data_IF_674202555417
#
_entry.id   IF_674202555417
#
_cell.length_a   1.000
_cell.length_b   1.000
_cell.length_c   1.000
_cell.angle_alpha   90.00
_cell.angle_beta   90.00
_cell.angle_gamma   90.00
#
_symmetry.space_group_name_H-M   'P 1'
#
loop_
_entity.id
_entity.type
_entity.pdbx_description
1 polymer ?
#
# COMPACT_ATOMS: atom_id res chain seq x y z
N UNK A 1 0.30 -58.36 -6.15
CA UNK A 1 0.72 -57.59 -7.03
C UNK A 1 -0.53 -56.38 -7.34
N UNK A 2 -0.54 -55.34 -7.11
CA UNK A 2 -0.69 -54.27 -7.58
C UNK A 2 -1.56 -53.21 -8.12
N UNK A 3 -2.16 -52.69 -8.29
CA UNK A 3 -2.70 -50.99 -7.14
C UNK A 3 -3.54 -50.66 -7.36
N UNK A 4 -4.21 -50.17 -6.35
CA UNK A 4 -4.65 -48.29 -5.86
C UNK A 4 -4.16 -47.88 -5.80
N UNK A 5 -4.02 -46.53 -6.22
CA UNK A 5 -5.50 -45.84 -6.50
C UNK A 5 -4.75 -44.23 -7.72
N UNK A 6 -5.93 -44.17 -8.07
CA UNK A 6 -5.55 -42.57 -9.06
C UNK A 6 -6.83 -41.42 -8.88
N UNK A 7 -6.92 -41.22 -7.45
CA UNK A 7 -7.71 -40.06 -6.84
C UNK A 7 -7.18 -38.46 -7.77
N UNK A 8 -7.71 -38.38 -9.03
CA UNK A 8 -7.63 -37.41 -9.96
C UNK A 8 -7.90 -36.20 -9.14
N UNK A 9 -6.53 -35.09 -8.78
CA UNK A 9 -7.02 -33.81 -9.01
C UNK A 9 -8.25 -32.97 -8.51
N UNK A 10 -7.25 -32.62 -7.28
CA UNK A 10 -8.55 -31.28 -6.68
C UNK A 10 -8.28 -30.51 -7.76
N UNK A 11 -9.43 -30.07 -8.77
CA UNK A 11 -9.65 -28.94 -9.20
C UNK A 11 -9.13 -27.95 -8.21
N UNK A 12 -8.40 -26.76 -8.82
CA UNK A 12 -8.23 -25.59 -8.07
C UNK A 12 -9.13 -24.63 -8.72
N UNK A 13 -10.01 -23.73 -8.07
CA UNK A 13 -10.50 -23.40 -8.61
C UNK A 13 -9.93 -22.04 -9.93
N UNK A 14 -10.11 -22.25 -10.48
CA UNK A 14 -9.97 -21.09 -11.35
C UNK A 14 -10.58 -19.97 -11.77
N UNK A 15 -9.72 -18.94 -11.49
CA UNK A 15 -10.59 -17.89 -11.05
C UNK A 15 -10.58 -17.26 -12.64
N UNK A 16 -11.94 -16.37 -13.11
CA UNK A 16 -12.37 -16.25 -14.28
C UNK A 16 -11.22 -15.08 -14.79
N UNK A 17 -11.40 -14.95 -15.74
CA UNK A 17 -9.75 -14.12 -16.63
C UNK A 17 -10.70 -12.98 -16.92
N UNK A 18 -11.97 -12.46 -16.48
CA UNK A 18 -12.44 -11.02 -16.41
C UNK A 18 -12.91 -10.15 -15.20
N UNK A 19 -12.51 -10.95 -14.06
CA UNK A 19 -12.58 -10.23 -12.72
C UNK A 19 -11.23 -8.55 -13.39
N UNK A 20 -12.13 -7.47 -12.99
CA UNK A 20 -10.90 -6.48 -13.16
C UNK A 20 -10.58 -7.00 -11.95
N UNK A 21 -9.39 -6.62 -11.95
CA UNK A 21 -8.14 -7.33 -10.74
C UNK A 21 -9.05 -5.98 -9.51
N UNK A 22 -9.21 -6.80 -8.76
CA UNK A 22 -9.41 -5.69 -7.25
C UNK A 22 -8.20 -4.81 -7.29
N UNK A 23 -9.27 -3.44 -6.93
CA UNK A 23 -8.24 -2.59 -7.31
C UNK A 23 -7.06 -2.45 -5.94
N UNK A 24 -6.65 -3.44 -5.74
CA UNK A 24 -5.06 -3.15 -4.93
C UNK A 24 -4.37 -2.11 -5.23
N UNK A 25 -4.75 -1.08 -5.33
CA UNK A 25 -3.89 -0.07 -5.03
C UNK A 25 -3.02 0.17 -4.15
N UNK A 26 -2.19 -0.49 -3.98
CA UNK A 26 -0.86 -0.74 -3.46
C UNK A 26 -0.26 -1.28 -4.09
N UNK A 27 -0.39 -2.02 -5.05
CA UNK A 27 1.06 -3.01 -6.15
C UNK A 27 1.54 -2.09 -6.96
N UNK A 28 1.35 -0.48 -7.56
CA UNK A 28 1.32 0.51 -7.76
C UNK A 28 1.83 2.00 -7.14
N UNK A 29 2.03 1.98 -5.64
CA UNK A 29 2.45 3.31 -5.24
C UNK A 29 4.13 3.41 -4.96
N UNK A 30 4.33 4.24 -6.09
CA UNK A 30 5.72 4.54 -6.20
C UNK A 30 5.49 6.17 -5.29
N UNK A 31 7.07 5.43 -4.67
CA UNK A 31 7.48 6.64 -3.62
C UNK A 31 7.74 8.16 -4.04
N UNK A 32 8.10 8.50 -5.21
CA UNK A 32 8.01 9.29 -6.05
C UNK A 32 7.01 10.07 -6.34
N UNK A 33 5.75 9.35 -6.47
CA UNK A 33 4.50 9.95 -6.46
C UNK A 33 3.73 10.46 -5.27
N UNK A 34 4.26 11.60 -4.63
CA UNK A 34 3.18 12.02 -3.76
C UNK A 34 2.07 12.15 -3.25
N UNK A 35 1.55 12.08 -4.77
CA UNK A 35 -0.09 12.25 -4.36
C UNK A 35 -0.37 11.12 -3.90
N UNK A 36 -0.17 9.35 -4.86
CA UNK A 36 -0.49 8.21 -4.26
C UNK A 36 0.17 7.93 -3.04
N UNK A 37 1.34 8.13 -2.51
CA UNK A 37 1.58 8.16 -1.01
C UNK A 37 0.66 8.98 -0.26
N UNK A 38 0.47 10.36 -0.39
CA UNK A 38 -0.53 10.90 0.37
C UNK A 38 -1.75 10.08 0.64
N UNK A 39 -2.14 10.24 -0.37
CA UNK A 39 -3.70 9.38 -0.47
C UNK A 39 -3.58 7.80 0.44
N UNK A 40 -2.61 7.11 0.73
CA UNK A 40 -2.71 6.38 1.72
C UNK A 40 -2.24 6.69 2.77
N UNK A 41 -1.48 7.95 3.75
CA UNK A 41 -0.95 8.35 4.74
C UNK A 41 -2.50 8.44 5.17
N UNK A 42 -3.60 9.30 4.34
CA UNK A 42 -4.80 9.77 4.81
C UNK A 42 -5.80 9.10 5.06
N UNK A 43 -5.77 7.55 4.45
CA UNK A 43 -6.51 6.57 5.30
C UNK A 43 -5.92 5.92 6.20
N UNK A 44 -4.85 6.39 6.91
CA UNK A 44 -4.07 5.94 8.02
C UNK A 44 -3.20 4.51 7.16
N UNK A 45 -2.86 4.27 6.63
CA UNK A 45 -1.63 3.44 5.61
C UNK A 45 -0.11 3.80 5.01
N UNK A 46 0.43 2.77 4.54
CA UNK A 46 1.43 3.84 3.33
C UNK A 46 2.74 4.85 4.17
N UNK A 47 3.17 4.04 5.67
CA UNK A 47 4.17 5.05 6.41
C UNK A 47 5.19 3.95 5.77
N UNK A 48 5.47 3.21 4.90
CA UNK A 48 6.56 2.50 4.34
C UNK A 48 7.04 3.32 3.32
N UNK A 49 6.15 4.17 2.25
CA UNK A 49 6.34 4.76 1.14
C UNK A 49 7.16 6.62 1.47
N UNK A 50 6.97 7.22 3.19
CA UNK A 50 7.52 7.77 3.40
C UNK A 50 8.87 7.91 3.70
N UNK A 51 9.67 8.59 2.98
CA UNK A 51 11.21 8.58 2.63
C UNK A 51 11.80 9.85 2.91
N UNK A 52 13.09 9.95 3.24
CA UNK A 52 13.87 11.74 3.93
C UNK A 52 13.39 12.86 2.40
N UNK A 53 13.10 11.96 1.73
CA UNK A 53 13.05 12.83 -0.18
C UNK A 53 11.78 13.61 -0.10
N UNK A 54 10.76 12.62 1.04
CA UNK A 54 9.49 13.34 0.63
C UNK A 54 8.82 13.48 1.75
N UNK A 55 9.18 12.83 2.94
CA UNK A 55 8.56 13.76 4.04
C UNK A 55 7.93 15.05 4.67
N UNK A 56 8.99 16.13 4.52
CA UNK A 56 8.63 17.52 4.09
C UNK A 56 7.28 17.93 3.39
N UNK A 57 7.76 17.00 2.18
CA UNK A 57 6.32 17.74 1.71
C UNK A 57 5.31 16.96 1.76
N UNK A 58 5.24 15.99 2.17
CA UNK A 58 4.08 15.16 2.40
C UNK A 58 3.58 16.05 3.98
N UNK A 59 4.36 17.06 4.89
CA UNK A 59 3.72 17.11 5.94
C UNK A 59 3.39 18.02 5.66
N UNK A 60 3.83 19.10 4.61
CA UNK A 60 3.59 20.56 4.26
C UNK A 60 1.90 20.45 3.74
N UNK A 61 1.69 19.06 2.86
CA UNK A 61 0.46 18.98 2.29
C UNK A 61 -0.37 18.55 3.40
N UNK A 62 -0.18 17.71 4.49
CA UNK A 62 -0.92 17.69 5.36
C UNK A 62 -1.90 18.70 6.53
N UNK A 63 -0.52 19.44 6.96
CA UNK A 63 -1.22 21.06 7.32
C UNK A 63 -2.13 21.69 6.62
N UNK A 64 -1.57 22.04 4.54
CA UNK A 64 -2.78 22.72 3.87
C UNK A 64 -3.95 21.81 4.10
N UNK A 65 -3.91 20.76 4.00
CA UNK A 65 -5.41 20.22 3.58
C UNK A 65 -6.46 19.50 4.69
N UNK A 66 -5.89 20.36 5.97
CA UNK A 66 -5.94 20.07 7.28
C UNK A 66 -6.25 18.75 8.29
N UNK A 67 -5.02 18.34 7.67
CA UNK A 67 -5.20 16.98 8.74
C UNK A 67 -3.73 17.50 9.48
N UNK A 68 -3.58 17.79 10.54
CA UNK A 68 -2.60 18.58 11.83
C UNK A 68 -1.80 16.91 12.43
N UNK A 69 -2.48 16.09 12.97
CA UNK A 69 -2.16 14.94 13.13
C UNK A 69 -1.08 14.37 12.38
N UNK A 70 -1.53 13.35 10.97
CA UNK A 70 -0.82 13.26 9.78
C UNK A 70 0.85 14.26 9.80
N UNK A 71 0.34 15.73 9.89
CA UNK A 71 1.56 16.85 9.74
C UNK A 71 2.21 16.20 10.70
N UNK A 72 2.17 16.41 12.05
CA UNK A 72 2.98 15.99 13.09
C UNK A 72 3.41 14.99 13.29
N UNK A 73 2.86 13.58 13.11
CA UNK A 73 3.72 12.18 12.80
C UNK A 73 4.68 12.14 11.78
N UNK A 74 4.36 13.21 10.68
CA UNK A 74 5.75 12.74 9.58
C UNK A 74 6.62 13.87 9.90
N UNK A 75 6.71 15.43 10.84
CA UNK A 75 7.89 16.15 11.44
C UNK A 75 8.47 14.80 12.25
N UNK A 76 7.50 14.11 13.35
CA UNK A 76 8.55 13.51 14.41
C UNK A 76 9.12 11.98 13.66
N UNK A 77 8.73 11.75 12.69
CA UNK A 77 9.30 10.59 12.00
C UNK A 77 10.91 11.54 11.37
N UNK A 78 10.79 12.40 11.18
CA UNK A 78 11.98 13.01 10.42
C UNK A 78 12.29 13.41 11.45
N UNK A 79 12.44 13.51 12.61
CA UNK A 79 13.28 14.34 13.64
C UNK A 79 14.47 13.31 14.10
N UNK A 80 16.12 14.22 13.98
CA UNK A 80 17.17 13.35 14.33
C UNK A 80 17.05 13.10 15.72
N UNK A 81 17.81 11.93 15.57
CA UNK A 81 17.66 11.10 17.17
C UNK A 81 18.75 12.42 17.73
#
# INVERSE_FOLDING_TARGET
MAHSPSRSSQQLPTLPPDTPPFPTSDADIDADDLDSVYGQLVKGVGHEFVTEGNVDELARRAEKDGHPILATELKEWKAPC
#
